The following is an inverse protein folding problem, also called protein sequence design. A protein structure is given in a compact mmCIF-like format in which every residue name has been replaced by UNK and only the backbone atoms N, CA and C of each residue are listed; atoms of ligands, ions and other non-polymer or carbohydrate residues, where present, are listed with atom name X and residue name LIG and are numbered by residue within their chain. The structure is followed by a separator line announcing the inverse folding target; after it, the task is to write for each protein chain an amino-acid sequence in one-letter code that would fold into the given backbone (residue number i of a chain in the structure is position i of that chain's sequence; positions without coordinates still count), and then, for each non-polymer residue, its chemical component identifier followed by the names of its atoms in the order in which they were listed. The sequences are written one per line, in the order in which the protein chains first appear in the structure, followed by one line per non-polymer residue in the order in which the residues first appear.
data_IF_851639713456
#
_entry.id   IF_851639713456
#
_cell.length_a   1.000
_cell.length_b   1.000
_cell.length_c   1.000
_cell.angle_alpha   90.00
_cell.angle_beta   90.00
_cell.angle_gamma   90.00
#
_symmetry.space_group_name_H-M   'P 1'
#
loop_
_entity.id
_entity.type
_entity.pdbx_description
1 polymer ?
#
# COMPACT_ATOMS: atom_id res chain seq x y z
N UNK A 1 -4.18 30.37 -1.02
CA UNK A 1 -4.01 29.19 0.29
C UNK A 1 -5.12 28.36 -0.48
N UNK A 2 -4.51 27.52 -1.08
CA UNK A 2 -5.81 26.39 -1.40
C UNK A 2 -6.24 25.57 -0.17
N UNK A 3 -7.05 24.95 0.42
CA UNK A 3 -7.41 24.22 1.75
C UNK A 3 -7.07 22.78 2.35
N UNK A 4 -6.45 22.20 1.23
CA UNK A 4 -5.74 21.23 1.23
C UNK A 4 -4.01 21.76 2.08
N UNK A 5 -3.37 22.42 2.17
CA UNK A 5 -2.48 22.86 2.68
C UNK A 5 -2.94 23.34 3.76
N UNK A 6 -4.13 23.51 4.74
CA UNK A 6 -4.66 24.00 5.66
C UNK A 6 -5.07 22.44 6.14
N UNK A 7 -5.84 21.85 5.63
CA UNK A 7 -5.73 20.48 6.27
C UNK A 7 -5.58 19.36 6.14
N UNK A 8 -3.67 19.37 5.41
CA UNK A 8 -2.61 18.39 5.03
C UNK A 8 -2.12 18.61 6.88
N UNK A 9 -1.99 17.42 6.88
CA UNK A 9 -1.47 16.60 8.13
C UNK A 9 -0.28 15.48 8.21
N UNK A 10 0.78 15.35 8.90
CA UNK A 10 1.33 14.82 9.34
C UNK A 10 1.65 13.59 10.22
N UNK A 11 1.74 12.07 10.08
CA UNK A 11 1.75 11.48 11.62
C UNK A 11 3.52 11.19 11.29
N UNK A 12 4.24 10.72 13.02
CA UNK A 12 4.65 10.69 12.91
C UNK A 12 5.00 8.74 12.95
N UNK A 13 6.04 8.23 11.69
CA UNK A 13 6.10 6.29 11.91
C UNK A 13 7.73 6.49 12.50
N UNK A 14 7.91 4.53 12.63
CA UNK A 14 8.99 4.57 13.11
C UNK A 14 10.11 4.83 11.95
N UNK A 15 9.68 4.85 10.66
CA UNK A 15 10.77 5.45 9.65
C UNK A 15 10.48 6.55 9.00
N UNK A 16 9.71 7.77 9.66
CA UNK A 16 9.98 8.91 9.23
C UNK A 16 8.13 9.28 9.34
N UNK A 17 8.14 10.88 8.50
CA UNK A 17 7.10 11.47 8.72
C UNK A 17 5.93 10.90 7.51
N UNK A 18 4.76 10.39 7.70
CA UNK A 18 3.94 10.61 6.54
C UNK A 18 2.85 11.49 6.53
N UNK A 19 2.22 12.25 5.08
CA UNK A 19 1.56 13.31 5.38
C UNK A 19 0.25 12.54 4.35
N UNK A 20 -0.89 13.39 5.04
CA UNK A 20 -2.27 12.97 4.66
C UNK A 20 -3.47 13.94 4.69
N UNK A 21 -4.75 14.16 4.24
CA UNK A 21 -5.70 14.82 4.80
C UNK A 21 -5.78 15.80 3.47
N UNK A 22 -6.29 16.84 3.10
CA UNK A 22 -6.86 17.60 2.07
C UNK A 22 -7.17 17.14 0.85
N UNK A 23 -7.67 18.09 -0.24
CA UNK A 23 -8.28 17.27 -1.54
C UNK A 23 -7.10 16.62 -2.16
N UNK A 24 -7.80 15.76 -2.85
CA UNK A 24 -6.72 14.62 -3.56
C UNK A 24 -5.73 15.16 -4.33
N UNK A 25 -4.25 14.47 -4.59
CA UNK A 25 -3.12 15.21 -5.46
C UNK A 25 -2.17 13.88 -5.57
N UNK A 26 -2.08 14.04 -6.85
CA UNK A 26 -1.08 13.35 -7.56
C UNK A 26 0.26 13.58 -7.26
N UNK A 27 0.86 14.18 -6.56
CA UNK A 27 2.12 14.92 -5.91
C UNK A 27 2.39 14.82 -4.45
N UNK A 28 2.41 13.93 -3.75
CA UNK A 28 2.33 13.76 -2.26
C UNK A 28 4.06 13.81 -2.23
N UNK A 29 4.45 14.55 -0.93
CA UNK A 29 5.35 14.63 -0.64
C UNK A 29 6.15 12.55 -0.10
N UNK A 30 7.60 12.65 -0.49
CA UNK A 30 8.48 11.52 -0.52
C UNK A 30 7.76 9.96 -1.25
N UNK A 31 6.83 10.44 -2.11
CA UNK A 31 6.99 9.33 -3.16
C UNK A 31 8.41 8.77 -3.53
N UNK A 32 7.98 7.32 -3.20
CA UNK A 32 9.19 7.03 -3.53
C UNK A 32 8.76 5.45 -4.90
N UNK A 33 9.18 5.34 -5.57
CA UNK A 33 8.68 4.11 -6.67
C UNK A 33 9.46 2.93 -6.71
N UNK A 34 8.88 1.70 -6.38
CA UNK A 34 9.71 0.52 -6.84
C UNK A 34 8.91 -0.11 -8.16
N UNK A 35 9.56 -0.42 -9.49
CA UNK A 35 9.45 -0.53 -10.63
C UNK A 35 9.38 -2.36 -10.48
N UNK A 36 8.55 -2.53 -11.22
CA UNK A 36 8.29 -4.06 -11.62
C UNK A 36 8.06 -5.24 -9.99
N UNK A 37 6.69 -4.78 -9.27
CA UNK A 37 6.81 -5.26 -8.28
C UNK A 37 6.03 -5.89 -8.62
N UNK A 38 5.72 -7.86 -8.25
CA UNK A 38 4.85 -8.31 -8.28
C UNK A 38 3.27 -7.71 -7.82
N UNK A 39 2.37 -8.36 -8.96
CA UNK A 39 0.84 -8.03 -8.63
C UNK A 39 0.22 -9.37 -9.58
N UNK A 40 -0.97 -9.69 -9.40
CA UNK A 40 -1.21 -11.52 -10.06
C UNK A 40 -1.19 -11.13 -10.99
N UNK A 41 -1.19 -10.22 -12.10
CA UNK A 41 -1.19 -10.43 -13.38
C UNK A 41 0.14 -9.87 -14.18
N UNK A 42 1.08 -9.88 -13.41
CA UNK A 42 2.25 -9.58 -13.89
C UNK A 42 3.43 -8.32 -12.96
N UNK A 43 3.61 -7.55 -13.05
CA UNK A 43 4.35 -6.84 -12.44
C UNK A 43 4.18 -5.48 -12.61
N UNK A 44 4.17 -4.83 -11.70
CA UNK A 44 3.14 -3.74 -11.34
C UNK A 44 4.26 -2.03 -10.90
N UNK A 45 4.55 -1.29 -11.02
CA UNK A 45 5.13 -0.23 -10.61
C UNK A 45 4.30 0.18 -9.28
N UNK A 46 5.06 0.21 -7.99
CA UNK A 46 4.88 0.51 -6.54
C UNK A 46 5.22 1.87 -6.13
N UNK A 47 3.90 2.84 -6.18
CA UNK A 47 4.93 4.14 -5.57
C UNK A 47 3.57 4.28 -4.48
N UNK A 48 4.91 4.55 -3.17
CA UNK A 48 4.47 4.86 -1.76
C UNK A 48 5.01 6.20 -1.47
N UNK A 49 4.69 6.67 -0.31
CA UNK A 49 5.62 7.75 0.27
C UNK A 49 6.53 6.82 1.18
N UNK A 50 7.80 7.46 1.19
CA UNK A 50 8.92 6.98 1.74
C UNK A 50 9.00 5.80 2.73
N UNK A 51 8.12 6.38 3.77
CA UNK A 51 8.03 5.46 5.30
C UNK A 51 7.25 4.17 5.05
N UNK A 52 6.13 4.38 4.06
CA UNK A 52 5.63 2.93 3.77
C UNK A 52 5.97 2.55 3.15
N UNK A 53 6.93 2.71 1.48
CA UNK A 53 7.56 2.07 1.17
C UNK A 53 9.03 1.02 2.22
N UNK A 54 9.52 1.63 2.90
CA UNK A 54 10.22 1.07 4.01
C UNK A 54 8.91 -0.03 4.55
N UNK A 55 8.70 0.35 5.18
CA UNK A 55 7.59 -0.41 6.15
C UNK A 55 7.31 -1.95 5.25
N UNK A 56 6.55 -2.12 3.73
CA UNK A 56 6.28 -2.68 3.22
C UNK A 56 7.32 -3.20 2.80
N UNK A 57 8.61 -3.09 2.59
CA UNK A 57 9.84 -3.66 2.62
C UNK A 57 10.44 -4.60 3.91
N UNK A 58 10.36 -3.95 4.66
CA UNK A 58 10.27 -4.71 6.01
C UNK A 58 8.89 -5.98 6.26
N UNK A 59 8.11 -5.85 5.66
CA UNK A 59 7.22 -7.23 5.82
C UNK A 59 7.75 -7.70 4.79
N UNK A 60 7.88 -7.43 3.41
CA UNK A 60 8.71 -8.34 3.13
C UNK A 60 9.76 -9.62 3.42
N UNK A 61 10.44 -8.81 4.46
CA UNK A 61 11.46 -9.38 4.69
C UNK A 61 11.13 -10.14 6.22
N UNK A 62 9.75 -9.95 6.69
CA UNK A 62 9.19 -11.13 7.71
C UNK A 62 9.25 -12.45 7.28
N UNK A 63 7.97 -11.88 5.92
CA UNK A 63 7.59 -12.85 5.06
C UNK A 63 8.62 -14.11 4.40
N UNK A 64 10.00 -13.32 4.16
CA UNK A 64 10.85 -14.30 4.32
C UNK A 64 11.25 -15.10 5.00
N UNK A 65 11.72 -14.51 6.12
CA UNK A 65 12.27 -15.87 7.35
C UNK A 65 11.18 -16.37 8.23
N UNK A 66 9.70 -15.85 7.97
CA UNK A 66 8.62 -16.99 8.51
C UNK A 66 8.45 -18.15 7.27
N UNK A 67 8.16 -18.13 6.05
CA UNK A 67 7.94 -19.01 4.51
C UNK A 67 9.69 -19.46 4.71
N UNK A 68 10.57 -19.47 5.12
CA UNK A 68 11.52 -20.00 4.71
C UNK A 68 11.92 -20.14 3.84
N UNK A 69 11.47 -18.83 2.47
CA UNK A 69 12.14 -18.75 1.41
C UNK A 69 14.03 -19.34 0.99
N UNK A 70 13.73 -20.19 0.20
CA UNK A 70 15.18 -20.71 -0.64
C UNK A 70 15.78 -19.39 -0.95
N UNK A 71 17.04 -19.62 -1.36
CA UNK A 71 18.11 -18.93 -2.59
C UNK A 71 17.11 -19.06 -3.87
N UNK A 72 17.08 -19.90 -4.32
CA UNK A 72 16.21 -20.62 -5.33
C UNK A 72 15.18 -19.81 -5.46
N UNK A 73 14.02 -19.59 -4.64
CA UNK A 73 13.25 -18.88 -4.73
C UNK A 73 13.55 -17.27 -4.62
N UNK A 74 14.22 -16.72 -4.11
CA UNK A 74 14.85 -15.29 -4.11
C UNK A 74 15.30 -14.92 -5.66
N UNK A 75 15.60 -16.15 -6.27
CA UNK A 75 17.03 -15.60 -7.36
C UNK A 75 15.41 -15.78 -8.34
N UNK A 76 14.29 -16.46 -8.32
CA UNK A 76 12.98 -16.61 -9.02
C UNK A 76 12.10 -15.17 -9.04
N UNK A 77 12.34 -14.37 -7.66
CA UNK A 77 11.51 -13.51 -8.23
C UNK A 77 11.33 -12.61 -7.95
N UNK A 78 10.94 -11.47 -9.43
CA UNK A 78 11.17 -10.84 -9.83
C UNK A 78 11.73 -9.29 -9.75
N UNK A 79 11.33 -9.20 -8.30
CA UNK A 79 12.46 -8.35 -7.54
C UNK A 79 13.56 -8.63 -6.54
N UNK A 80 13.76 -10.16 -6.77
CA UNK A 80 14.89 -10.62 -5.98
C UNK A 80 14.75 -10.77 -5.05
N UNK A 81 14.23 -11.26 -4.35
CA UNK A 81 13.69 -11.41 -3.07
C UNK A 81 12.07 -11.77 -2.53
N UNK A 82 11.76 -12.36 -0.99
CA UNK A 82 10.78 -12.73 -0.87
C UNK A 82 9.14 -11.52 -1.06
N UNK A 83 8.10 -12.29 -1.33
CA UNK A 83 7.21 -11.20 -2.50
C UNK A 83 5.97 -11.94 -1.56
N UNK A 84 5.72 -10.82 -0.95
CA UNK A 84 4.10 -10.46 -0.95
C UNK A 84 3.00 -9.41 -2.26
N UNK A 85 2.37 -10.72 -2.79
CA UNK A 85 1.78 -10.14 -4.00
C UNK A 85 0.93 -9.36 -3.80
N UNK A 86 0.88 -8.54 -4.68
CA UNK A 86 -0.67 -6.82 -4.59
C UNK A 86 -1.29 -7.46 -5.60
N UNK A 87 -2.63 -6.79 -5.00
CA UNK A 87 -3.76 -7.06 -6.22
C UNK A 87 -3.83 -5.58 -6.40
N UNK A 88 -3.60 -4.81 -5.54
CA UNK A 88 -3.53 -3.39 -6.51
C UNK A 88 -2.79 -2.37 -5.21
N UNK A 89 -2.43 -1.33 -5.82
CA UNK A 89 -1.84 -0.09 -5.41
C UNK A 89 -1.98 1.36 -5.22
N UNK A 90 -1.04 2.16 -5.49
CA UNK A 90 -1.45 3.89 -5.55
C UNK A 90 -2.64 3.71 -7.28
N UNK A 91 -3.57 4.41 -6.96
CA UNK A 91 -3.98 5.33 -7.85
C UNK A 91 -4.11 6.81 -8.08
N UNK A 92 -4.03 7.23 -9.21
CA UNK A 92 -3.70 8.61 -9.46
C UNK A 92 -5.29 9.37 -8.94
N UNK A 93 -5.78 10.76 -8.83
CA UNK A 93 -6.44 11.14 -8.55
C UNK A 93 -7.99 11.43 -9.14
N UNK A 94 -7.53 11.17 -10.68
CA UNK A 94 -8.16 11.17 -11.51
C UNK A 94 -8.58 9.87 -12.10
N UNK A 95 -8.32 8.82 -11.90
CA UNK A 95 -8.77 7.40 -11.76
C UNK A 95 -9.71 6.89 -10.89
N UNK A 96 -9.01 7.53 -9.51
CA UNK A 96 -10.20 7.00 -8.23
C UNK A 96 -11.36 8.24 -8.12
N UNK A 97 -11.48 9.18 -9.03
CA UNK A 97 -12.49 10.13 -9.17
C UNK A 97 -13.29 9.65 -10.48
N UNK A 98 -12.60 9.33 -11.18
CA UNK A 98 -13.70 7.95 -12.17
C UNK A 98 -14.33 6.96 -11.65
N UNK A 99 -13.47 6.21 -11.15
CA UNK A 99 -13.94 4.84 -10.20
C UNK A 99 -15.72 5.28 -9.10
N UNK A 100 -14.84 6.43 -8.59
CA UNK A 100 -16.28 7.23 -7.31
C UNK A 100 -16.98 7.41 -8.27
N UNK A 101 -17.32 8.19 -9.05
CA UNK A 101 -18.26 8.17 -10.36
C UNK A 101 -19.33 7.52 -10.72
N UNK A 102 -18.47 6.37 -10.74
CA UNK A 102 -19.24 4.97 -11.53
C UNK A 102 -19.71 4.35 -10.23
N UNK A 103 -19.35 4.12 -9.29
CA UNK A 103 -19.88 3.36 -8.13
C UNK A 103 -19.62 4.09 -6.92
N UNK A 104 -19.96 5.04 -5.91
CA UNK A 104 -19.65 5.56 -4.95
C UNK A 104 -19.89 4.86 -3.38
N UNK A 105 -20.11 3.33 -4.02
CA UNK A 105 -20.41 2.65 -3.05
C UNK A 105 -19.81 1.12 -2.57
N UNK A 106 -18.97 1.31 -3.98
CA UNK A 106 -17.90 0.28 -4.06
C UNK A 106 -16.63 1.00 -3.97
N UNK A 107 -16.43 2.33 -3.81
CA UNK A 107 -14.97 3.23 -4.76
C UNK A 107 -15.16 3.92 -3.46
N UNK A 108 -13.89 4.38 -2.72
CA UNK A 108 -13.89 5.37 -2.02
C UNK A 108 -13.87 6.63 -2.51
N UNK A 109 -14.08 7.75 -1.70
CA UNK A 109 -13.67 9.13 -2.12
C UNK A 109 -12.47 9.09 -2.48
N UNK A 110 -12.02 9.99 -3.39
CA UNK A 110 -10.21 10.07 -3.89
C UNK A 110 -10.11 11.10 -2.51
N UNK A 111 -10.57 11.90 -2.11
CA UNK A 111 -9.85 12.81 -1.04
C UNK A 111 -9.61 12.24 0.22
N UNK A 112 -10.00 10.85 0.48
CA UNK A 112 -10.29 9.78 1.81
C UNK A 112 -9.36 9.03 1.89
N UNK A 113 -9.49 8.17 0.66
CA UNK A 113 -8.54 7.26 0.29
C UNK A 113 -7.10 7.05 0.47
N UNK A 114 -6.98 6.12 0.97
CA UNK A 114 -4.87 5.76 1.04
C UNK A 114 -4.27 5.25 -0.42
N UNK A 115 -5.16 4.84 -1.39
CA UNK A 115 -4.50 4.59 -2.49
C UNK A 115 -3.98 6.06 -3.33
N UNK A 116 -4.80 6.89 -3.19
CA UNK A 116 -4.17 8.45 -3.79
C UNK A 116 -3.02 9.12 -2.71
N UNK A 117 -3.12 8.22 -1.71
CA UNK A 117 -1.71 8.92 -1.14
C UNK A 117 -0.51 8.16 -0.92
N UNK A 118 -0.15 7.18 -1.70
CA UNK A 118 0.71 6.34 -1.16
C UNK A 118 0.69 5.52 0.12
N UNK A 119 -0.24 5.45 0.46
CA UNK A 119 -0.50 4.86 2.08
C UNK A 119 -1.30 3.55 2.07
N UNK A 120 -1.75 3.09 0.85
CA UNK A 120 -2.29 2.04 0.68
C UNK A 120 -2.05 0.75 0.03
N UNK A 121 -2.55 -0.19 0.10
CA UNK A 121 -2.16 -1.20 -0.55
C UNK A 121 -3.41 -2.45 -0.90
N UNK A 122 -3.40 -3.05 -1.53
CA UNK A 122 -4.66 -4.53 -1.71
C UNK A 122 -3.71 -5.79 -1.86
N UNK A 123 -3.34 -6.05 -0.93
CA UNK A 123 -2.70 -8.03 -1.45
C UNK A 123 -3.88 -8.38 -1.98
N UNK A 124 -2.87 -9.64 -2.77
CA UNK A 124 -3.39 -10.55 -3.36
C UNK A 124 -3.99 -11.41 -2.56
N UNK A 125 -5.55 -11.97 -2.91
CA UNK A 125 -6.38 -13.37 -1.96
C UNK A 125 -5.98 -14.73 -2.48
N UNK A 126 -5.08 -14.12 -3.61
CA UNK A 126 -4.56 -15.99 -4.31
C UNK A 126 -2.93 -16.05 -3.61
N UNK A 127 -2.51 -14.72 -2.56
CA UNK A 127 -1.45 -15.32 -2.27
C UNK A 127 -0.67 -16.58 -1.23
N UNK A 128 0.02 -17.06 -1.08
CA UNK A 128 0.14 -18.18 0.24
C UNK A 128 0.10 -17.78 1.52
N UNK A 129 0.15 -18.69 2.11
CA UNK A 129 0.11 -18.66 3.55
C UNK A 129 -0.31 -16.69 4.20
N UNK A 130 -1.77 -16.49 3.96
CA UNK A 130 -2.48 -15.24 4.03
C UNK A 130 -2.15 -14.56 5.34
N UNK A 131 -2.37 -15.39 6.28
CA UNK A 131 -2.28 -15.59 8.07
C UNK A 131 -0.84 -14.97 8.43
N UNK A 132 0.34 -15.14 7.57
CA UNK A 132 1.64 -14.92 7.45
C UNK A 132 1.85 -13.92 6.84
N UNK A 133 1.38 -13.40 5.75
CA UNK A 133 1.22 -12.08 5.31
C UNK A 133 0.62 -11.00 6.31
N UNK A 134 -0.44 -10.97 6.57
CA UNK A 134 -1.54 -10.15 7.41
C UNK A 134 -0.52 -9.98 8.56
N UNK A 135 0.21 -11.05 9.46
CA UNK A 135 0.89 -10.55 10.85
C UNK A 135 2.10 -10.24 10.50
N UNK A 136 2.70 -10.16 9.28
CA UNK A 136 4.22 -9.16 9.23
C UNK A 136 3.17 -7.94 8.52
N UNK A 137 2.68 -7.55 7.95
CA UNK A 137 1.81 -6.24 7.20
C UNK A 137 1.48 -5.68 8.78
N UNK A 138 0.75 -5.68 9.65
CA UNK A 138 0.55 -5.57 11.10
C UNK A 138 1.39 -5.11 12.27
N UNK A 139 2.86 -5.97 12.04
CA UNK A 139 3.88 -5.37 12.70
C UNK A 139 4.56 -4.70 12.61
N UNK A 140 4.62 -4.38 10.81
CA UNK A 140 5.33 -3.00 10.52
C UNK A 140 4.00 -2.20 10.32
N UNK A 141 3.29 -2.03 11.13
CA UNK A 141 2.24 -0.41 11.62
C UNK A 141 1.27 -0.20 10.38
N UNK A 142 1.07 -1.50 9.41
CA UNK A 142 -0.03 -1.23 8.25
C UNK A 142 -1.51 -2.14 8.98
N UNK A 143 -2.39 -1.00 8.79
CA UNK A 143 -3.53 -1.50 9.56
C UNK A 143 -4.64 -1.97 8.25
N UNK A 144 -5.50 -3.38 8.85
CA UNK A 144 -6.47 -3.58 8.27
C UNK A 144 -7.46 -3.22 8.35
N UNK A 145 -7.86 -2.12 7.73
CA UNK A 145 -9.00 -1.41 8.39
C UNK A 145 -10.71 -1.83 7.88
N UNK A 146 -10.81 -2.35 6.87
CA UNK A 146 -12.37 -2.85 6.52
C UNK A 146 -11.91 -4.94 6.52
N UNK A 147 -11.70 -5.03 7.50
CA UNK A 147 -11.94 -6.51 7.41
C UNK A 147 -12.82 -7.57 6.82
N UNK A 148 -13.53 -6.79 7.13
CA UNK A 148 -15.04 -7.37 6.59
C UNK A 148 -15.53 -7.75 5.21
N UNK A 149 -15.93 -6.17 4.66
CA UNK A 149 -16.00 -6.25 3.34
C UNK A 149 -14.18 -6.00 2.68
N UNK A 150 -13.42 -5.77 2.64
CA UNK A 150 -12.24 -5.92 1.63
C UNK A 150 -10.75 -6.39 2.83
N UNK A 151 -10.66 -7.89 2.99
CA UNK A 151 -9.94 -8.41 3.93
C UNK A 151 -8.44 -8.07 3.06
N UNK A 152 -8.25 -7.55 1.88
CA UNK A 152 -7.15 -7.33 1.34
C UNK A 152 -6.53 -6.07 1.33
N UNK A 153 -7.17 -5.15 1.97
CA UNK A 153 -6.92 -3.77 1.79
C UNK A 153 -6.13 -3.25 3.07
N UNK A 154 -4.93 -3.01 2.78
CA UNK A 154 -4.15 -2.08 4.27
C UNK A 154 -3.65 -1.06 3.96
N UNK A 155 -3.83 0.00 5.19
CA UNK A 155 -3.58 1.29 5.31
C UNK A 155 -2.50 1.71 6.03
N UNK A 156 -1.25 2.17 5.79
CA UNK A 156 -0.29 2.43 6.56
C UNK A 156 -0.36 3.49 7.78
N UNK A 157 -0.83 3.04 8.95
CA UNK A 157 -1.31 4.35 9.98
C UNK A 157 -2.05 4.69 9.78
N UNK A 158 -2.93 4.60 8.76
CA UNK A 158 -4.27 5.31 8.76
C UNK A 158 -5.04 4.38 9.35
N UNK A 159 -6.53 4.82 9.14
CA UNK A 159 -7.48 4.24 9.69
C UNK A 159 -8.70 3.81 8.91
N UNK A 160 -8.59 4.74 7.62
CA UNK A 160 -9.21 4.36 6.13
C UNK A 160 -8.83 3.75 5.53
#
# INVERSE_FOLDING_TARGET
MSDWTRTERRIRTPYGYIYYGGPCRDNYRNFVTLDQFPKNDGNVVLTLQGPAMRAFKAAQVRYAKQTGWTKKQLANSPAGRPIIILAGTNRSCSTQRALYASDRNRYANPDITGHTRGLAIDRSNAQPNLAIVDRCLAAEGWNRTRPDDEPWHWSYFLTI
#
